data_IF_151062369598
#
_entry.id   IF_151062369598
#
_cell.length_a   1.000
_cell.length_b   1.000
_cell.length_c   1.000
_cell.angle_alpha   90.00
_cell.angle_beta   90.00
_cell.angle_gamma   90.00
#
_symmetry.space_group_name_H-M   'P 1'
#
loop_
_entity.id
_entity.type
_entity.pdbx_description
1 polymer ?
#
# COMPACT_ATOMS: atom_id res chain seq x y z
N UNK A 1 35.38 -86.16 -0.30
CA UNK A 1 33.83 -87.58 -0.65
C UNK A 1 34.22 -87.17 -2.05
N UNK A 2 34.41 -88.85 -3.04
CA UNK A 2 34.86 -89.73 -2.25
C UNK A 2 36.18 -90.29 -3.41
N UNK A 3 37.07 -90.59 -2.76
CA UNK A 3 37.03 -92.01 -2.57
C UNK A 3 37.54 -93.36 -3.58
N UNK A 4 38.48 -93.35 -4.19
CA UNK A 4 38.87 -95.13 -4.65
C UNK A 4 38.18 -95.78 -5.35
N UNK A 5 38.92 -96.16 -6.23
CA UNK A 5 39.05 -97.67 -7.55
C UNK A 5 39.84 -97.67 -8.58
N UNK A 6 41.37 -97.73 -8.58
CA UNK A 6 41.87 -98.89 -8.23
C UNK A 6 41.30 -100.30 -8.16
N UNK A 7 41.84 -101.15 -9.31
CA UNK A 7 42.06 -102.31 -9.76
C UNK A 7 43.24 -102.71 -10.16
N UNK A 8 44.19 -102.70 -9.96
CA UNK A 8 45.55 -103.46 -10.06
C UNK A 8 45.55 -105.16 -10.28
N UNK A 9 46.67 -105.55 -10.55
CA UNK A 9 46.97 -107.23 -10.60
C UNK A 9 46.65 -108.40 -11.41
N UNK A 10 47.11 -108.57 -12.24
CA UNK A 10 47.53 -109.71 -13.14
C UNK A 10 48.97 -109.96 -13.38
N UNK A 11 49.27 -109.87 -13.02
CA UNK A 11 50.96 -110.84 -13.36
C UNK A 11 51.04 -112.32 -12.23
N UNK A 12 51.14 -113.36 -13.45
CA UNK A 12 51.48 -114.61 -13.24
C UNK A 12 52.30 -115.37 -14.14
N UNK A 13 53.37 -115.61 -13.80
CA UNK A 13 54.51 -116.35 -14.58
C UNK A 13 54.63 -117.83 -13.39
N UNK A 14 55.69 -119.11 -14.03
CA UNK A 14 55.88 -119.13 -15.53
C UNK A 14 54.99 -120.39 -15.47
N UNK A 15 56.15 -121.29 -16.12
CA UNK A 15 55.59 -122.96 -15.98
C UNK A 15 54.29 -123.30 -16.85
N UNK A 16 55.17 -124.09 -18.17
CA UNK A 16 55.31 -125.70 -18.22
C UNK A 16 56.07 -125.71 -19.31
N UNK A 17 57.06 -126.12 -19.53
CA UNK A 17 57.91 -126.27 -20.86
C UNK A 17 57.39 -127.91 -21.46
N UNK A 18 56.74 -127.89 -22.12
CA UNK A 18 56.06 -128.64 -22.59
C UNK A 18 56.85 -128.70 -24.06
N UNK A 19 58.19 -128.88 -24.16
CA UNK A 19 59.17 -129.64 -25.35
C UNK A 19 58.10 -130.86 -26.38
N UNK A 20 56.93 -130.62 -26.53
CA UNK A 20 56.58 -131.31 -27.38
C UNK A 20 58.14 -131.20 -28.46
N UNK A 21 58.60 -132.37 -28.60
CA UNK A 21 59.02 -133.07 -30.09
C UNK A 21 57.59 -132.44 -31.43
N UNK A 22 57.85 -131.57 -31.61
CA UNK A 22 56.41 -131.04 -32.37
C UNK A 22 57.12 -131.70 -33.95
N UNK A 23 56.57 -133.06 -34.60
CA UNK A 23 56.59 -133.08 -35.79
C UNK A 23 56.07 -131.61 -36.68
N UNK A 24 56.88 -131.67 -38.03
CA UNK A 24 56.91 -130.69 -38.96
C UNK A 24 55.24 -130.30 -39.77
N UNK A 25 54.64 -131.13 -39.67
CA UNK A 25 53.16 -131.09 -39.89
C UNK A 25 52.94 -130.19 -38.54
N UNK A 26 52.77 -130.51 -37.44
CA UNK A 26 52.13 -129.84 -36.35
C UNK A 26 52.40 -128.07 -35.50
N UNK A 27 53.71 -128.30 -36.03
CA UNK A 27 54.42 -126.43 -35.97
C UNK A 27 53.74 -125.91 -37.37
N UNK A 28 53.62 -126.23 -38.03
CA UNK A 28 52.48 -125.70 -39.33
C UNK A 28 51.23 -125.51 -39.13
N UNK A 29 50.72 -126.00 -38.30
CA UNK A 29 49.18 -126.02 -38.02
C UNK A 29 49.07 -124.93 -36.71
N UNK A 30 50.26 -125.15 -35.54
CA UNK A 30 50.02 -124.02 -34.71
C UNK A 30 50.65 -122.37 -35.02
N UNK A 31 51.39 -122.48 -35.80
CA UNK A 31 51.85 -121.28 -36.79
C UNK A 31 50.74 -120.94 -37.63
N UNK A 32 50.02 -121.63 -38.44
CA UNK A 32 48.89 -121.31 -39.13
C UNK A 32 47.75 -120.68 -38.66
N UNK A 33 47.49 -121.47 -37.12
CA UNK A 33 46.48 -121.03 -35.96
C UNK A 33 47.13 -119.54 -35.54
N UNK A 34 48.25 -119.21 -35.05
CA UNK A 34 48.86 -117.92 -34.39
C UNK A 34 48.77 -116.95 -35.77
N UNK A 35 48.78 -117.72 -36.95
CA UNK A 35 48.92 -116.25 -37.96
C UNK A 35 48.00 -116.23 -38.01
N UNK A 36 46.59 -117.18 -37.88
CA UNK A 36 45.80 -116.25 -37.52
C UNK A 36 44.35 -116.26 -36.64
N UNK A 37 45.21 -116.32 -35.74
CA UNK A 37 44.36 -115.22 -34.19
C UNK A 37 45.13 -113.77 -34.44
N UNK A 38 46.79 -113.98 -34.36
CA UNK A 38 47.06 -112.28 -34.74
C UNK A 38 46.10 -111.75 -36.23
N UNK A 39 45.77 -112.33 -37.14
CA UNK A 39 45.21 -111.44 -37.97
C UNK A 39 43.69 -111.28 -37.77
N UNK A 40 42.86 -111.99 -36.45
CA UNK A 40 41.98 -112.02 -36.23
C UNK A 40 42.42 -110.61 -34.93
N UNK A 41 43.09 -110.64 -34.49
CA UNK A 41 43.66 -109.92 -33.49
C UNK A 41 43.74 -108.69 -34.17
N UNK A 42 44.56 -108.26 -34.96
CA UNK A 42 44.55 -107.26 -35.75
C UNK A 42 43.57 -106.70 -36.80
N UNK A 43 42.78 -107.53 -37.24
CA UNK A 43 40.92 -106.90 -37.63
C UNK A 43 40.01 -106.46 -36.62
N UNK A 44 40.40 -107.33 -35.02
CA UNK A 44 39.55 -106.49 -34.09
C UNK A 44 40.02 -105.43 -33.88
N UNK A 45 42.10 -104.85 -33.66
CA UNK A 45 42.51 -103.98 -33.04
C UNK A 45 41.95 -102.76 -34.86
N UNK A 46 41.70 -103.08 -35.47
CA UNK A 46 41.59 -101.93 -36.87
C UNK A 46 39.75 -101.62 -36.84
N UNK A 47 39.38 -102.34 -36.49
CA UNK A 47 37.36 -102.21 -35.83
C UNK A 47 37.94 -101.52 -34.91
N UNK A 48 38.82 -101.67 -33.78
CA UNK A 48 38.70 -100.98 -32.28
C UNK A 48 39.01 -99.43 -32.68
N UNK A 49 39.95 -99.45 -33.73
CA UNK A 49 40.66 -97.67 -33.89
C UNK A 49 39.54 -97.02 -35.10
N UNK A 50 38.94 -97.75 -35.68
CA UNK A 50 38.29 -97.12 -36.99
C UNK A 50 36.57 -96.49 -36.00
N UNK A 51 36.22 -97.73 -35.20
CA UNK A 51 35.04 -96.99 -34.33
C UNK A 51 35.51 -96.03 -33.03
N UNK A 52 36.94 -96.04 -33.18
CA UNK A 52 37.27 -94.81 -31.97
C UNK A 52 37.12 -93.51 -32.61
N UNK A 53 37.78 -93.81 -34.15
CA UNK A 53 37.89 -92.50 -34.92
C UNK A 53 36.41 -92.08 -35.25
N UNK A 54 35.49 -93.04 -35.42
CA UNK A 54 34.06 -92.47 -35.61
C UNK A 54 33.37 -92.03 -34.61
N UNK A 55 33.56 -92.72 -33.45
CA UNK A 55 33.19 -92.38 -31.94
C UNK A 55 33.99 -90.65 -31.69
N UNK A 56 35.09 -90.25 -31.96
CA UNK A 56 35.90 -88.94 -32.03
C UNK A 56 35.18 -88.12 -32.78
N UNK A 57 34.79 -88.30 -34.04
CA UNK A 57 34.28 -87.37 -34.94
C UNK A 57 33.08 -87.27 -34.72
N UNK A 58 32.27 -88.19 -33.97
CA UNK A 58 31.01 -87.93 -33.44
C UNK A 58 30.81 -87.14 -32.08
N UNK A 59 31.56 -86.87 -31.55
CA UNK A 59 31.54 -86.51 -30.28
C UNK A 59 32.20 -84.69 -30.64
N UNK A 60 33.51 -84.77 -31.36
CA UNK A 60 33.36 -83.48 -32.23
C UNK A 60 31.89 -82.74 -32.99
N UNK A 61 31.50 -83.50 -33.41
CA UNK A 61 30.47 -83.06 -34.40
C UNK A 61 29.42 -82.84 -33.13
N UNK A 62 29.32 -83.37 -32.13
CA UNK A 62 28.36 -82.95 -31.03
C UNK A 62 28.35 -81.81 -29.68
N UNK A 63 30.27 -81.64 -29.72
CA UNK A 63 30.54 -80.73 -29.35
C UNK A 63 30.62 -79.31 -29.97
N UNK A 64 30.46 -79.26 -31.14
CA UNK A 64 30.04 -77.97 -32.12
C UNK A 64 28.73 -77.96 -32.53
N UNK A 65 27.96 -78.92 -32.20
CA UNK A 65 26.42 -78.41 -32.06
C UNK A 65 25.82 -77.86 -30.92
N UNK A 66 26.63 -78.52 -29.87
CA UNK A 66 26.39 -78.02 -28.28
C UNK A 66 27.22 -76.31 -28.06
N UNK A 67 28.29 -76.00 -29.09
CA UNK A 67 28.74 -74.67 -28.93
C UNK A 67 27.65 -73.82 -29.84
N UNK A 68 27.05 -73.81 -31.21
CA UNK A 68 26.18 -73.53 -31.58
C UNK A 68 25.08 -73.17 -30.86
N UNK A 69 24.52 -74.94 -30.15
CA UNK A 69 23.09 -74.39 -29.52
C UNK A 69 23.27 -72.98 -28.03
N UNK A 70 24.44 -73.23 -27.47
CA UNK A 70 24.47 -72.13 -26.92
C UNK A 70 24.54 -70.74 -27.41
N UNK A 71 25.27 -70.65 -28.49
CA UNK A 71 25.17 -69.09 -29.17
C UNK A 71 23.86 -68.78 -29.82
N UNK A 72 23.29 -69.48 -29.54
CA UNK A 72 21.43 -69.16 -30.08
C UNK A 72 21.07 -68.70 -29.28
N UNK A 73 20.89 -69.84 -27.78
CA UNK A 73 20.68 -69.34 -26.41
C UNK A 73 20.82 -67.85 -25.91
N UNK A 74 22.29 -67.75 -26.01
CA UNK A 74 22.22 -66.27 -25.73
C UNK A 74 21.70 -65.09 -26.93
N UNK A 75 21.90 -65.37 -27.85
CA UNK A 75 21.01 -64.44 -29.03
C UNK A 75 19.65 -64.51 -28.86
N UNK A 76 19.17 -65.18 -28.19
CA UNK A 76 17.72 -65.21 -27.60
C UNK A 76 17.52 -64.47 -26.26
N UNK A 77 18.27 -64.55 -25.63
CA UNK A 77 18.38 -63.95 -24.47
C UNK A 77 18.53 -62.35 -24.36
N UNK A 78 19.13 -62.58 -25.38
CA UNK A 78 19.90 -60.88 -26.11
C UNK A 78 18.69 -60.15 -26.95
N UNK A 79 17.89 -61.08 -27.34
CA UNK A 79 16.48 -60.25 -28.27
C UNK A 79 15.68 -60.14 -26.93
N UNK A 80 15.35 -61.46 -26.43
CA UNK A 80 14.16 -60.89 -25.30
C UNK A 80 14.27 -59.66 -24.07
N UNK A 81 15.69 -59.78 -23.63
CA UNK A 81 16.36 -58.22 -22.87
C UNK A 81 15.59 -57.22 -23.72
N UNK A 82 15.64 -56.74 -25.41
CA UNK A 82 15.79 -56.18 -26.04
C UNK A 82 14.48 -55.78 -26.18
N UNK A 83 13.57 -56.79 -26.82
CA UNK A 83 11.75 -56.58 -26.41
C UNK A 83 11.10 -56.11 -25.58
N UNK A 84 11.71 -56.44 -24.00
CA UNK A 84 11.37 -56.14 -22.68
C UNK A 84 11.77 -54.45 -22.50
N UNK A 85 12.87 -54.25 -23.41
CA UNK A 85 13.01 -52.49 -23.27
C UNK A 85 12.17 -51.74 -23.89
N UNK A 86 11.70 -52.51 -25.36
CA UNK A 86 11.61 -51.90 -26.49
C UNK A 86 9.89 -51.67 -25.89
N UNK A 87 9.20 -52.79 -25.65
CA UNK A 87 7.84 -52.53 -24.87
C UNK A 87 8.05 -51.68 -23.37
N UNK A 88 8.69 -51.34 -22.95
CA UNK A 88 9.28 -50.59 -21.55
C UNK A 88 9.05 -49.03 -22.33
N UNK A 89 9.71 -49.11 -23.26
CA UNK A 89 9.73 -47.46 -23.81
C UNK A 89 8.63 -47.52 -24.49
N UNK A 90 7.94 -47.85 -25.20
CA UNK A 90 6.12 -48.07 -25.75
C UNK A 90 5.52 -47.72 -24.82
N UNK A 91 5.36 -48.41 -23.90
CA UNK A 91 5.07 -48.26 -22.31
C UNK A 91 4.81 -46.52 -21.89
N UNK A 92 6.42 -46.07 -21.71
CA UNK A 92 6.36 -44.72 -21.56
C UNK A 92 6.30 -43.84 -22.22
N UNK A 93 6.24 -44.17 -23.70
CA UNK A 93 5.57 -43.17 -24.70
C UNK A 93 4.73 -43.13 -24.75
N UNK A 94 3.54 -44.17 -23.90
CA UNK A 94 2.39 -43.98 -24.42
C UNK A 94 1.71 -43.16 -23.43
N UNK A 95 2.60 -43.25 -21.99
CA UNK A 95 1.76 -42.40 -20.71
C UNK A 95 2.65 -40.95 -20.45
N UNK A 96 3.51 -41.05 -21.75
CA UNK A 96 4.08 -39.08 -21.74
C UNK A 96 3.02 -38.71 -22.79
N UNK A 97 2.43 -39.27 -24.04
CA UNK A 97 1.42 -38.31 -24.41
C UNK A 97 0.23 -38.30 -24.17
N UNK A 98 -0.64 -39.49 -23.15
CA UNK A 98 -1.70 -39.08 -22.63
C UNK A 98 -1.51 -38.26 -21.59
N UNK A 99 0.03 -37.91 -20.52
CA UNK A 99 -0.21 -37.33 -20.00
C UNK A 99 -0.08 -35.39 -20.52
N UNK A 100 0.47 -35.27 -21.91
CA UNK A 100 0.54 -34.24 -22.49
C UNK A 100 -0.79 -34.00 -22.89
N UNK A 101 -1.96 -35.28 -23.11
CA UNK A 101 -3.39 -34.89 -23.60
C UNK A 101 -3.67 -33.64 -22.42
N UNK A 102 -3.74 -34.33 -20.88
CA UNK A 102 -4.21 -34.10 -20.34
C UNK A 102 -3.65 -32.83 -19.82
N UNK A 103 -2.81 -32.34 -19.89
CA UNK A 103 -1.86 -30.85 -19.83
C UNK A 103 -2.30 -29.66 -20.97
N UNK A 104 -2.56 -30.17 -22.06
CA UNK A 104 -3.22 -29.69 -23.18
C UNK A 104 -4.76 -29.03 -22.77
N UNK A 105 -5.57 -30.11 -22.28
CA UNK A 105 -6.70 -30.27 -22.04
C UNK A 105 -7.28 -29.24 -20.70
N UNK A 106 -6.45 -28.99 -19.99
CA UNK A 106 -6.39 -28.36 -18.57
C UNK A 106 -5.72 -27.12 -18.89
N UNK A 107 -4.99 -26.58 -19.70
CA UNK A 107 -4.51 -25.45 -20.41
C UNK A 107 -5.41 -24.79 -21.18
N UNK A 108 -6.29 -25.69 -22.15
CA UNK A 108 -7.67 -25.21 -22.58
C UNK A 108 -8.81 -24.56 -21.53
N UNK A 109 -8.98 -25.35 -20.79
CA UNK A 109 -10.26 -24.47 -19.43
C UNK A 109 -8.87 -23.20 -18.98
N UNK A 110 -7.91 -23.22 -18.91
CA UNK A 110 -7.39 -22.01 -17.91
C UNK A 110 -7.66 -20.82 -19.19
N UNK A 111 -7.22 -21.26 -20.03
CA UNK A 111 -7.41 -19.88 -21.61
C UNK A 111 -8.70 -20.09 -21.50
N UNK A 112 -9.88 -20.66 -21.37
CA UNK A 112 -11.44 -20.11 -21.81
C UNK A 112 -11.74 -19.28 -20.39
N UNK A 113 -11.36 -19.83 -19.26
CA UNK A 113 -11.92 -19.29 -17.78
C UNK A 113 -11.05 -17.52 -18.30
N UNK A 114 -10.15 -17.26 -18.74
CA UNK A 114 -9.17 -16.57 -18.41
C UNK A 114 -9.33 -15.09 -19.32
N UNK A 115 -10.88 -16.05 -20.45
CA UNK A 115 -10.93 -15.05 -21.59
C UNK A 115 -12.45 -14.69 -20.97
N UNK A 116 -12.91 -15.97 -20.26
CA UNK A 116 -14.01 -15.22 -19.67
C UNK A 116 -13.99 -14.08 -18.47
N UNK A 117 -12.80 -14.25 -17.38
CA UNK A 117 -12.40 -13.00 -16.85
C UNK A 117 -11.66 -11.73 -17.71
N UNK A 118 -11.40 -11.93 -19.01
CA UNK A 118 -10.72 -10.52 -19.54
C UNK A 118 -11.51 -10.03 -20.11
N UNK A 119 -13.16 -10.58 -20.71
CA UNK A 119 -14.08 -10.00 -21.01
C UNK A 119 -15.07 -9.41 -19.96
N UNK A 120 -15.11 -10.04 -18.84
CA UNK A 120 -16.14 -9.40 -17.82
C UNK A 120 -15.30 -8.09 -16.91
N UNK A 121 -13.52 -7.60 -17.09
CA UNK A 121 -12.52 -6.97 -17.06
C UNK A 121 -13.05 -6.12 -18.10
N UNK A 122 -13.21 -5.96 -18.96
CA UNK A 122 -13.33 -5.60 -20.03
C UNK A 122 -14.47 -4.25 -20.01
N UNK A 123 -15.47 -4.98 -19.63
CA UNK A 123 -16.74 -4.79 -19.33
C UNK A 123 -16.61 -3.70 -18.42
N UNK A 124 -16.30 -4.23 -17.22
CA UNK A 124 -15.87 -3.49 -15.68
C UNK A 124 -15.43 -2.43 -15.87
N UNK A 125 -14.48 -2.12 -16.98
CA UNK A 125 -13.58 -1.00 -17.27
C UNK A 125 -13.97 -0.17 -18.01
N UNK A 126 -15.21 -0.60 -18.82
CA UNK A 126 -16.15 0.53 -19.81
C UNK A 126 -17.06 1.03 -18.63
N UNK A 127 -17.48 0.02 -17.72
CA UNK A 127 -18.94 1.42 -16.94
C UNK A 127 -18.37 1.89 -15.92
N UNK A 128 -16.44 1.69 -15.00
CA UNK A 128 -16.22 2.69 -14.85
C UNK A 128 -15.74 3.88 -15.88
N UNK A 129 -15.28 3.63 -17.13
CA UNK A 129 -15.32 5.26 -17.57
C UNK A 129 -16.52 5.66 -17.66
N UNK A 130 -17.64 5.13 -18.29
CA UNK A 130 -18.89 5.81 -18.81
C UNK A 130 -19.18 6.67 -17.08
N UNK A 131 -19.47 5.72 -15.84
CA UNK A 131 -19.57 6.37 -14.52
C UNK A 131 -18.26 7.70 -14.33
N UNK A 132 -17.10 7.94 -14.49
CA UNK A 132 -16.65 9.01 -14.75
C UNK A 132 -16.81 9.48 -15.31
N UNK A 133 -16.88 9.78 -16.54
CA UNK A 133 -17.09 10.24 -17.92
C UNK A 133 -18.92 11.07 -17.57
N UNK A 134 -19.80 10.33 -16.89
CA UNK A 134 -20.82 11.02 -16.41
C UNK A 134 -20.51 11.88 -14.95
N UNK A 135 -19.51 11.66 -14.39
CA UNK A 135 -19.36 12.76 -12.76
C UNK A 135 -18.37 14.21 -13.66
N UNK A 136 -17.61 13.54 -15.13
CA UNK A 136 -16.91 14.99 -15.48
C UNK A 136 -17.75 15.87 -16.82
N UNK A 137 -19.24 15.04 -16.93
CA UNK A 137 -20.63 16.03 -17.58
C UNK A 137 -20.88 16.63 -16.78
N UNK A 138 -22.17 17.16 -17.16
CA UNK A 138 -22.70 18.48 -17.07
C UNK A 138 -23.35 18.25 -15.89
N UNK A 139 -24.00 17.36 -15.87
CA UNK A 139 -24.44 16.76 -14.39
C UNK A 139 -23.89 16.61 -13.09
N UNK A 140 -22.60 16.34 -12.70
CA UNK A 140 -21.48 16.25 -12.01
C UNK A 140 -21.34 17.27 -12.07
N UNK A 141 -19.90 17.35 -11.63
CA UNK A 141 -18.64 18.25 -10.86
C UNK A 141 -19.12 19.57 -11.81
N UNK A 142 -19.32 19.96 -12.99
CA UNK A 142 -19.80 20.91 -13.38
C UNK A 142 -21.02 21.52 -12.65
N UNK A 143 -22.16 20.87 -12.77
CA UNK A 143 -23.00 21.44 -12.10
C UNK A 143 -22.87 21.84 -10.26
N UNK A 144 -21.93 20.63 -10.02
CA UNK A 144 -21.23 21.12 -8.38
C UNK A 144 -20.88 22.55 -7.88
N UNK A 145 -19.56 23.03 -9.36
CA UNK A 145 -18.94 24.07 -9.50
C UNK A 145 -19.95 24.65 -9.54
N UNK A 146 -20.89 24.95 -10.35
CA UNK A 146 -22.21 25.54 -10.69
C UNK A 146 -22.93 26.25 -8.89
N UNK A 147 -22.60 25.33 -8.14
CA UNK A 147 -23.53 25.25 -6.81
C UNK A 147 -22.67 26.06 -6.13
N UNK A 148 -21.24 25.54 -6.19
CA UNK A 148 -20.32 26.62 -5.19
C UNK A 148 -20.15 27.97 -5.34
N UNK A 149 -20.17 28.21 -6.88
CA UNK A 149 -19.86 29.72 -6.96
C UNK A 149 -21.21 30.37 -7.01
N UNK A 150 -22.61 29.93 -7.20
CA UNK A 150 -23.52 30.45 -6.56
C UNK A 150 -23.53 30.87 -5.17
N UNK A 151 -22.79 29.56 -4.31
CA UNK A 151 -23.07 30.02 -2.94
C UNK A 151 -22.24 30.95 -2.04
N UNK A 152 -20.94 30.98 -2.93
CA UNK A 152 -20.18 31.83 -2.75
C UNK A 152 -20.52 33.70 -3.53
N UNK A 153 -21.38 33.52 -4.38
CA UNK A 153 -21.81 34.50 -5.01
C UNK A 153 -23.32 35.40 -3.44
N UNK A 154 -23.91 33.80 -2.82
CA UNK A 154 -24.84 34.94 -1.97
C UNK A 154 -23.83 35.22 -0.56
N UNK A 155 -22.84 34.27 -0.17
CA UNK A 155 -21.75 34.59 0.51
C UNK A 155 -21.49 36.04 0.80
N UNK A 156 -20.71 36.64 -0.50
CA UNK A 156 -20.52 37.75 -1.00
C UNK A 156 -21.18 38.80 -0.57
N UNK A 157 -22.09 38.61 -1.45
CA UNK A 157 -23.73 39.82 -1.04
C UNK A 157 -24.15 40.10 -0.01
N UNK A 158 -24.13 39.11 0.76
CA UNK A 158 -24.65 39.04 2.58
C UNK A 158 -23.46 39.80 3.46
N UNK A 159 -22.59 39.32 2.90
CA UNK A 159 -21.17 39.97 3.09
C UNK A 159 -21.19 41.26 2.81
N UNK A 160 -21.40 41.79 1.87
CA UNK A 160 -21.53 43.11 1.38
C UNK A 160 -22.75 43.35 2.20
N UNK A 161 -23.54 43.05 2.39
CA UNK A 161 -25.09 43.95 2.75
C UNK A 161 -24.32 44.39 4.33
N UNK A 162 -23.73 43.40 5.62
CA UNK A 162 -22.81 43.38 6.26
C UNK A 162 -21.90 44.50 6.57
N UNK A 163 -21.25 44.76 5.61
CA UNK A 163 -20.32 45.42 5.52
C UNK A 163 -20.75 46.97 4.81
N UNK A 164 -22.01 47.25 4.27
CA UNK A 164 -23.13 48.27 4.39
C UNK A 164 -23.19 48.91 5.89
N UNK A 165 -23.82 47.96 6.79
CA UNK A 165 -24.49 47.56 7.95
C UNK A 165 -23.63 48.42 8.73
N UNK A 166 -22.11 48.27 8.52
CA UNK A 166 -21.20 48.07 9.30
C UNK A 166 -20.47 48.43 8.60
N UNK A 167 -19.88 50.05 8.37
CA UNK A 167 -19.18 50.38 7.16
C UNK A 167 -17.90 51.11 8.23
N UNK A 168 -16.86 50.08 7.67
CA UNK A 168 -15.35 50.39 8.14
C UNK A 168 -14.93 51.51 7.33
N UNK A 169 -15.11 52.82 8.11
CA UNK A 169 -14.34 54.04 7.30
C UNK A 169 -12.90 54.47 7.89
N UNK A 170 -11.56 54.14 7.12
CA UNK A 170 -10.68 55.01 7.38
C UNK A 170 -11.38 56.62 7.46
N UNK A 171 -11.14 57.54 8.95
CA UNK A 171 -11.20 58.42 8.95
C UNK A 171 -9.55 59.58 8.75
N UNK A 172 -9.61 60.04 7.35
CA UNK A 172 -8.95 61.09 7.36
C UNK A 172 -9.75 61.96 7.84
N UNK A 173 -9.49 62.36 9.28
CA UNK A 173 -9.58 63.69 9.96
C UNK A 173 -9.00 65.09 9.54
N UNK A 174 -9.65 66.56 9.34
CA UNK A 174 -9.16 67.72 9.15
C UNK A 174 -8.28 67.76 10.85
N UNK A 175 -7.15 68.83 10.91
CA UNK A 175 -6.16 69.19 11.56
C UNK A 175 -6.63 69.21 13.01
N UNK A 176 -6.09 68.61 14.18
CA UNK A 176 -6.58 68.50 15.42
C UNK A 176 -6.40 70.12 16.05
N UNK A 177 -7.49 70.83 16.24
CA UNK A 177 -7.40 71.94 16.94
C UNK A 177 -7.17 72.23 18.19
N UNK A 178 -5.54 71.78 18.15
CA UNK A 178 -4.83 72.58 19.27
C UNK A 178 -4.54 74.21 18.67
N UNK A 179 -5.68 74.70 19.77
CA UNK A 179 -5.50 76.40 19.77
C UNK A 179 -4.19 76.60 20.47
N UNK A 180 -3.22 77.04 19.58
CA UNK A 180 -2.39 78.76 20.35
C UNK A 180 -0.97 77.94 21.05
N UNK A 181 -0.03 77.61 20.85
CA UNK A 181 1.09 78.49 21.03
C UNK A 181 2.20 78.55 19.93
N UNK A 182 2.84 79.39 19.47
CA UNK A 182 4.00 79.62 18.50
C UNK A 182 5.06 79.82 19.32
N UNK A 183 5.94 79.48 18.97
CA UNK A 183 7.18 79.92 18.33
C UNK A 183 8.45 79.10 17.59
N UNK A 184 9.02 79.46 16.71
CA UNK A 184 10.30 78.66 16.11
C UNK A 184 11.37 78.45 16.31
N UNK A 185 12.58 77.55 16.26
CA UNK A 185 13.74 77.30 15.91
C UNK A 185 14.05 76.69 15.35
N UNK A 186 14.97 76.08 14.58
CA UNK A 186 16.05 75.27 14.16
C UNK A 186 15.88 73.90 13.61
N UNK A 187 16.18 74.00 12.42
CA UNK A 187 16.81 72.62 11.44
C UNK A 187 17.83 72.19 11.25
N UNK A 188 17.88 71.23 11.60
CA UNK A 188 19.05 70.34 11.04
C UNK A 188 18.72 68.58 10.51
N UNK A 189 19.61 68.45 9.46
CA UNK A 189 18.90 67.39 8.39
C UNK A 189 19.84 66.18 8.93
N UNK A 190 19.13 64.94 9.07
CA UNK A 190 18.97 63.61 9.22
C UNK A 190 18.87 62.19 8.23
N UNK A 191 19.11 62.20 7.03
CA UNK A 191 18.45 60.96 6.07
C UNK A 191 18.02 59.23 6.84
N UNK A 192 17.32 59.06 7.21
CA UNK A 192 16.85 57.80 7.07
C UNK A 192 15.94 57.66 5.75
N UNK A 193 16.52 56.37 4.49
CA UNK A 193 15.44 55.93 3.56
C UNK A 193 14.59 54.29 4.56
N UNK A 194 13.77 54.89 5.27
CA UNK A 194 12.71 53.44 5.64
C UNK A 194 11.52 53.86 4.77
N UNK A 195 11.11 52.63 4.23
CA UNK A 195 9.27 52.51 3.62
C UNK A 195 8.33 53.12 4.43
N UNK A 196 7.61 54.08 4.01
CA UNK A 196 6.70 54.85 4.48
C UNK A 196 5.71 54.24 4.43
N UNK A 197 5.38 53.39 5.79
CA UNK A 197 4.41 52.82 5.74
C UNK A 197 2.88 53.70 6.11
N UNK A 198 2.40 53.27 4.71
CA UNK A 198 1.02 54.36 4.55
C UNK A 198 -0.14 54.74 5.80
N UNK A 199 -0.02 55.83 5.87
CA UNK A 199 -0.76 56.12 6.90
C UNK A 199 -2.14 55.54 7.49
N UNK A 200 -1.81 54.74 8.35
CA UNK A 200 -3.26 54.15 8.91
C UNK A 200 -3.59 55.32 9.78
N UNK A 201 -4.63 56.09 8.91
CA UNK A 201 -5.85 57.04 9.51
C UNK A 201 -6.55 56.08 10.44
N UNK A 202 -7.17 56.79 11.58
CA UNK A 202 -7.75 55.90 12.52
C UNK A 202 -9.42 55.63 11.58
N UNK A 203 -9.25 54.00 11.70
CA UNK A 203 -10.36 53.22 11.50
C UNK A 203 -11.64 53.97 12.42
N UNK A 204 -12.95 53.86 12.17
CA UNK A 204 -14.02 54.07 12.39
C UNK A 204 -15.06 53.19 11.92
N UNK A 205 -15.74 52.73 12.78
CA UNK A 205 -17.18 52.02 12.48
C UNK A 205 -18.58 52.67 12.59
N UNK A 206 -19.39 53.32 11.94
CA UNK A 206 -20.42 54.14 11.89
C UNK A 206 -19.94 55.42 12.50
N UNK A 207 -19.03 56.05 12.16
CA UNK A 207 -17.82 57.11 12.85
C UNK A 207 -17.82 57.11 14.24
N UNK A 208 -18.18 55.84 15.08
CA UNK A 208 -17.22 56.04 16.69
C UNK A 208 -15.60 55.12 16.14
N UNK A 209 -15.27 55.98 17.03
CA UNK A 209 -13.25 55.82 17.25
C UNK A 209 -13.71 54.51 17.98
N UNK A 210 -12.82 53.71 17.79
CA UNK A 210 -12.85 52.41 18.46
C UNK A 210 -10.97 52.99 19.18
N UNK A 211 -11.50 53.80 19.99
CA UNK A 211 -10.37 54.27 21.08
C UNK A 211 -9.53 53.51 21.89
N UNK A 212 -9.01 52.61 21.21
CA UNK A 212 -8.11 51.41 22.34
C UNK A 212 -7.17 52.64 23.19
N UNK A 213 -7.41 53.46 23.82
CA UNK A 213 -7.09 54.29 25.07
C UNK A 213 -6.16 53.21 25.38
N UNK A 214 -4.83 53.38 25.56
CA UNK A 214 -4.28 52.36 26.30
C UNK A 214 -4.62 51.98 27.60
N UNK A 215 -5.03 50.63 28.28
CA UNK A 215 -5.36 50.51 29.04
C UNK A 215 -4.12 50.92 30.19
N UNK A 216 -3.57 51.30 30.19
CA UNK A 216 -2.22 51.56 31.04
C UNK A 216 -2.08 53.44 31.34
N UNK A 217 -3.24 54.16 30.44
CA UNK A 217 -3.90 55.74 30.58
C UNK A 217 -5.10 56.13 31.22
N UNK A 218 -5.76 54.83 31.98
CA UNK A 218 -6.69 55.53 32.76
C UNK A 218 -6.40 56.74 33.34
N UNK A 219 -6.68 58.22 33.13
CA UNK A 219 -7.08 59.25 33.80
C UNK A 219 -8.16 59.11 34.77
N UNK A 220 -8.29 59.59 35.94
CA UNK A 220 -9.18 59.90 36.64
C UNK A 220 -10.87 60.79 35.69
N UNK A 221 -10.42 61.24 34.11
CA UNK A 221 -10.97 62.26 33.75
C UNK A 221 -11.37 61.58 32.09
N UNK A 222 -11.16 60.14 31.93
CA UNK A 222 -12.19 59.54 31.19
C UNK A 222 -13.57 60.07 30.53
N UNK A 223 -13.72 60.80 29.53
CA UNK A 223 -15.18 61.00 29.76
C UNK A 223 -16.07 59.46 29.30
N UNK A 224 -16.84 58.96 30.23
CA UNK A 224 -17.96 58.29 30.42
C UNK A 224 -18.53 58.37 28.59
N UNK A 225 -18.83 59.09 28.02
CA UNK A 225 -19.32 59.39 26.96
C UNK A 225 -18.10 58.35 26.05
N UNK A 226 -16.81 58.41 26.44
CA UNK A 226 -16.26 57.65 25.21
C UNK A 226 -16.02 56.07 25.22
N UNK A 227 -16.10 55.99 26.49
CA UNK A 227 -16.09 54.45 26.52
C UNK A 227 -17.13 53.58 26.31
N UNK A 228 -18.58 54.57 26.23
CA UNK A 228 -19.85 54.01 26.01
C UNK A 228 -19.82 54.07 24.43
N UNK A 229 -18.83 55.01 23.74
CA UNK A 229 -18.44 54.83 22.46
C UNK A 229 -17.95 53.86 21.81
N UNK A 230 -16.84 53.60 22.44
CA UNK A 230 -16.28 52.58 22.32
C UNK A 230 -16.60 51.21 22.29
N UNK A 231 -17.51 50.98 23.89
CA UNK A 231 -18.03 49.59 23.45
C UNK A 231 -19.26 49.47 22.53
N UNK A 232 -19.88 50.30 22.69
CA UNK A 232 -20.88 50.26 20.96
C UNK A 232 -20.00 50.05 19.76
N UNK A 233 -18.79 50.80 19.13
CA UNK A 233 -18.25 50.24 18.25
C UNK A 233 -17.97 48.57 18.26
N UNK A 234 -17.18 48.00 19.75
CA UNK A 234 -16.72 46.87 19.98
C UNK A 234 -18.10 45.98 20.00
N UNK A 235 -19.03 46.24 20.49
CA UNK A 235 -20.31 45.38 19.89
C UNK A 235 -21.11 45.44 18.49
N UNK A 236 -20.97 46.38 17.54
CA UNK A 236 -20.94 46.64 16.44
C UNK A 236 -19.85 45.49 15.58
N UNK A 237 -18.55 45.55 16.10
CA UNK A 237 -17.61 44.35 15.48
C UNK A 237 -18.14 42.88 15.58
N UNK A 238 -18.13 42.75 16.74
CA UNK A 238 -19.02 41.45 17.55
C UNK A 238 -20.05 40.86 16.82
N UNK A 239 -21.04 41.79 16.45
CA UNK A 239 -22.24 41.50 15.51
C UNK A 239 -22.00 41.29 14.50
N UNK A 240 -21.14 41.91 13.51
CA UNK A 240 -20.67 42.12 12.16
C UNK A 240 -19.85 40.29 12.02
N UNK A 241 -19.04 40.60 12.95
CA UNK A 241 -18.45 39.00 13.24
C UNK A 241 -19.32 37.71 13.31
N UNK A 242 -20.25 37.92 14.14
CA UNK A 242 -21.19 36.52 14.45
C UNK A 242 -21.75 36.46 12.87
N UNK A 243 -22.57 37.77 12.25
CA UNK A 243 -22.95 37.56 11.03
C UNK A 243 -22.25 36.64 9.89
N UNK A 244 -20.88 37.61 10.00
CA UNK A 244 -20.18 36.58 8.89
C UNK A 244 -19.81 35.81 8.61
N UNK A 245 -19.72 34.80 9.87
CA UNK A 245 -19.21 33.39 10.65
C UNK A 245 -20.30 32.86 10.01
N UNK A 246 -21.42 33.24 10.28
CA UNK A 246 -22.72 32.25 10.00
C UNK A 246 -22.99 32.18 8.44
N UNK A 247 -22.70 32.95 7.96
CA UNK A 247 -22.89 33.05 6.60
C UNK A 247 -22.10 32.43 5.53
N UNK A 248 -20.64 32.24 6.51
CA UNK A 248 -19.71 31.11 5.57
C UNK A 248 -19.59 30.26 6.07
N UNK A 249 -20.32 29.79 6.94
CA UNK A 249 -21.05 28.35 7.75
C UNK A 249 -19.42 28.32 8.63
N UNK A 250 -18.49 28.92 9.09
CA UNK A 250 -17.53 28.99 10.30
C UNK A 250 -17.89 28.80 11.54
N UNK A 251 -17.50 27.95 12.56
CA UNK A 251 -18.40 27.63 13.50
C UNK A 251 -16.97 29.06 14.55
N UNK A 252 -17.45 29.80 15.12
CA UNK A 252 -16.62 30.60 15.86
C UNK A 252 -15.94 29.40 17.16
N UNK A 253 -14.97 29.80 17.89
CA UNK A 253 -14.17 29.29 18.74
C UNK A 253 -14.54 30.08 20.28
N UNK A 254 -14.41 31.09 20.21
CA UNK A 254 -15.33 32.15 21.47
C UNK A 254 -16.64 32.26 20.93
N UNK A 255 -18.11 31.92 20.86
CA UNK A 255 -19.45 32.21 20.71
C UNK A 255 -19.33 33.87 21.49
N UNK A 256 -20.06 34.62 20.99
CA UNK A 256 -20.35 36.42 21.30
C UNK A 256 -21.58 36.10 21.67
N UNK A 257 -22.19 36.70 23.07
CA UNK A 257 -23.53 37.08 23.22
C UNK A 257 -23.71 38.38 23.55
N UNK A 258 -24.75 38.72 22.12
CA UNK A 258 -24.60 39.83 21.76
C UNK A 258 -26.12 40.95 22.22
N UNK A 259 -25.18 42.05 23.17
CA UNK A 259 -25.81 43.04 24.13
C UNK A 259 -25.66 44.50 23.58
N UNK A 260 -25.46 45.00 22.27
CA UNK A 260 -24.98 45.71 21.65
C UNK A 260 -23.97 46.26 22.78
N UNK A 261 -24.43 47.62 23.73
CA UNK A 261 -23.09 48.40 23.96
C UNK A 261 -22.19 47.26 25.21
N UNK A 262 -22.96 46.44 25.67
CA UNK A 262 -23.22 45.41 26.76
C UNK A 262 -22.83 44.28 26.51
N UNK A 263 -21.94 43.90 25.03
CA UNK A 263 -21.71 42.59 25.06
C UNK A 263 -20.61 41.59 25.14
N UNK A 264 -20.91 40.44 25.21
CA UNK A 264 -19.90 39.89 26.35
C UNK A 264 -18.96 38.57 24.83
N UNK A 265 -18.35 38.04 25.53
CA UNK A 265 -17.49 36.94 24.88
C UNK A 265 -17.24 35.53 25.25
N UNK A 266 -17.85 34.17 25.10
CA UNK A 266 -17.81 33.57 25.80
C UNK A 266 -16.33 32.52 25.56
N UNK A 267 -15.38 32.40 26.55
CA UNK A 267 -14.25 31.24 26.77
C UNK A 267 -14.66 29.96 26.82
N UNK A 268 -14.59 28.49 26.35
CA UNK A 268 -15.13 27.33 26.38
C UNK A 268 -13.71 26.54 27.03
N UNK A 269 -12.61 27.29 27.71
CA UNK A 269 -11.55 26.63 28.19
C UNK A 269 -11.49 26.27 30.02
N UNK A 270 -11.89 25.07 30.18
CA UNK A 270 -12.00 24.57 30.95
C UNK A 270 -11.42 25.22 32.40
N UNK A 271 -12.25 25.90 33.01
CA UNK A 271 -12.11 27.04 34.17
C UNK A 271 -11.83 25.74 35.07
N UNK A 272 -10.28 25.88 35.93
CA UNK A 272 -10.04 25.40 36.98
C UNK A 272 -10.06 26.17 38.67
N UNK A 273 -11.45 26.79 38.61
CA UNK A 273 -11.85 27.40 39.45
C UNK A 273 -12.73 26.16 40.91
N UNK A 274 -11.41 25.39 41.66
CA UNK A 274 -11.64 24.68 42.87
C UNK A 274 -12.33 25.81 43.56
N UNK A 275 -13.52 25.68 44.11
CA UNK A 275 -14.17 25.89 45.27
C UNK A 275 -15.48 26.85 44.72
N UNK A 276 -16.43 26.60 44.73
CA UNK A 276 -17.70 27.42 45.72
C UNK A 276 -19.21 26.48 45.46
N UNK A 277 -19.53 25.19 46.01
CA UNK A 277 -20.60 24.71 45.95
C UNK A 277 -21.26 25.71 46.98
N UNK A 278 -22.39 26.09 46.04
CA UNK A 278 -23.99 26.05 46.77
C UNK A 278 -24.57 27.42 46.37
N UNK A 279 -26.07 26.78 45.26
CA UNK A 279 -27.22 27.00 45.23
C UNK A 279 -27.86 25.92 44.44
N UNK A 280 -29.16 25.19 44.93
CA UNK A 280 -29.79 24.27 44.36
C UNK A 280 -31.18 25.40 43.70
N UNK A 281 -31.45 25.22 42.69
CA UNK A 281 -32.12 23.88 41.79
C UNK A 281 -32.43 24.64 40.49
N UNK A 282 -32.90 23.87 39.02
CA UNK A 282 -33.07 22.67 39.27
C UNK A 282 -33.03 21.50 37.82
N UNK A 283 -33.44 21.07 37.33
CA UNK A 283 -33.31 20.40 36.13
C UNK A 283 -33.52 20.58 34.55
N UNK A 284 -32.93 20.59 34.07
CA UNK A 284 -32.57 19.69 32.79
C UNK A 284 -31.16 19.29 31.76
N UNK A 285 -30.24 18.59 31.90
CA UNK A 285 -29.04 18.24 31.29
C UNK A 285 -28.54 18.39 30.18
N UNK A 286 -27.97 19.33 30.11
CA UNK A 286 -26.79 19.54 29.20
C UNK A 286 -25.76 19.96 29.15
N UNK A 287 -24.69 19.83 29.83
CA UNK A 287 -22.91 20.10 30.64
C UNK A 287 -23.37 21.64 30.73
N UNK A 288 -23.46 22.19 32.43
CA UNK A 288 -23.23 23.79 32.44
C UNK A 288 -21.56 23.14 33.48
N UNK A 289 -21.15 23.24 32.01
CA UNK A 289 -19.82 23.96 32.38
C UNK A 289 -19.93 25.00 32.30
N UNK A 290 -19.52 25.65 33.88
CA UNK A 290 -19.59 27.58 33.93
C UNK A 290 -18.17 27.94 32.85
N UNK A 291 -18.61 28.51 31.98
CA UNK A 291 -18.08 29.31 31.12
C UNK A 291 -18.10 30.29 31.19
N UNK A 292 -17.05 31.02 30.92
CA UNK A 292 -16.29 32.25 31.53
C UNK A 292 -16.34 33.47 30.95
N UNK A 293 -17.73 34.44 30.67
CA UNK A 293 -18.27 35.31 30.28
C UNK A 293 -16.81 36.91 30.82
N UNK A 294 -16.91 36.89 29.23
CA UNK A 294 -15.71 38.55 29.47
C UNK A 294 -16.30 39.42 28.97
N UNK A 295 -16.44 41.05 29.41
CA UNK A 295 -17.29 42.13 28.85
C UNK A 295 -16.47 42.39 27.73
N UNK A 296 -17.41 42.86 26.96
CA UNK A 296 -16.62 43.61 25.41
C UNK A 296 -17.19 45.09 25.54
N UNK A 297 -16.57 45.45 26.76
CA UNK A 297 -17.00 46.73 27.68
C UNK A 297 -15.67 47.24 28.24
N UNK A 298 -15.56 48.40 29.01
CA UNK A 298 -14.49 48.62 29.68
C UNK A 298 -15.62 49.46 31.00
N UNK A 299 -16.05 48.06 31.95
CA UNK A 299 -16.64 48.30 33.31
C UNK A 299 -15.46 48.44 34.12
N UNK A 300 -15.77 49.90 34.94
CA UNK A 300 -14.68 51.00 35.81
C UNK A 300 -13.35 49.84 36.62
N UNK A 301 -13.82 49.07 36.90
CA UNK A 301 -12.63 47.93 37.75
C UNK A 301 -12.03 47.13 37.12
N UNK A 302 -12.34 46.47 35.57
CA UNK A 302 -12.17 44.90 35.00
C UNK A 302 -11.30 45.43 33.57
N UNK A 303 -10.68 46.46 33.81
CA UNK A 303 -10.19 47.09 32.02
C UNK A 303 -9.27 45.85 31.51
N UNK A 304 -8.44 44.72 32.45
CA UNK A 304 -7.75 43.50 32.02
C UNK A 304 -8.56 42.77 31.58
N UNK A 305 -10.20 42.66 31.97
CA UNK A 305 -11.04 41.20 31.72
C UNK A 305 -11.94 41.74 29.59
N UNK A 306 -11.95 42.91 29.82
CA UNK A 306 -11.88 43.83 28.61
C UNK A 306 -10.92 43.66 27.64
N UNK A 307 -9.67 43.46 27.64
CA UNK A 307 -8.74 43.40 26.70
C UNK A 307 -8.73 42.44 26.16
N UNK A 308 -8.85 41.52 27.73
CA UNK A 308 -8.73 39.46 26.89
C UNK A 308 -9.93 39.50 26.04
N UNK A 309 -11.46 40.22 26.42
CA UNK A 309 -12.52 39.85 25.48
C UNK A 309 -12.41 40.19 24.17
N UNK A 310 -11.49 41.71 23.76
CA UNK A 310 -11.21 42.12 22.67
C UNK A 310 -9.86 41.51 21.48
N UNK A 311 -8.83 40.31 23.00
CA UNK A 311 -7.80 39.77 22.32
C UNK A 311 -8.78 38.46 21.39
N UNK A 312 -9.74 37.90 22.59
CA UNK A 312 -10.87 36.57 21.69
C UNK A 312 -11.74 36.97 20.38
N UNK A 313 -12.15 38.41 20.64
CA UNK A 313 -12.74 38.15 19.70
C UNK A 313 -11.93 38.40 18.39
N UNK A 314 -10.51 39.24 18.50
CA UNK A 314 -8.95 39.14 17.39
C UNK A 314 -9.20 38.12 17.01
N UNK A 315 -9.14 36.88 17.87
CA UNK A 315 -8.77 35.30 17.87
C UNK A 315 -9.74 34.74 16.74
N UNK A 316 -10.78 34.81 16.75
CA UNK A 316 -12.12 34.54 15.89
C UNK A 316 -11.74 35.40 14.69
N UNK A 317 -11.44 36.94 14.43
CA UNK A 317 -11.44 37.20 13.09
C UNK A 317 -10.37 36.53 12.56
N UNK A 318 -9.08 36.38 13.34
CA UNK A 318 -7.94 35.39 12.63
C UNK A 318 -8.16 34.65 12.12
N UNK A 319 -9.32 33.29 13.12
CA UNK A 319 -9.72 32.33 12.31
C UNK A 319 -10.66 32.33 11.14
N UNK A 320 -11.77 33.54 11.16
CA UNK A 320 -12.23 34.22 9.58
C UNK A 320 -11.56 34.00 8.67
N UNK A 321 -10.44 34.77 8.61
CA UNK A 321 -9.38 35.30 7.50
C UNK A 321 -8.38 33.78 7.44
N UNK A 322 -7.99 33.20 8.33
CA UNK A 322 -7.64 31.67 7.79
C UNK A 322 -8.23 30.88 7.46
N UNK A 323 -9.63 30.97 7.32
CA UNK A 323 -10.59 30.06 6.55
C UNK A 323 -10.74 30.50 5.36
N UNK A 324 -10.43 31.76 5.08
CA UNK A 324 -10.59 32.15 2.90
C UNK A 324 -8.58 31.60 2.93
N UNK A 325 -7.48 31.41 3.99
CA UNK A 325 -6.48 31.40 3.16
C UNK A 325 -5.32 32.35 3.81
N UNK A 326 -6.28 33.94 4.38
CA UNK A 326 -5.00 34.85 4.53
C UNK A 326 -4.68 35.11 6.15
N UNK A 327 -3.88 35.96 6.11
CA UNK A 327 -3.26 35.81 7.65
C UNK A 327 -3.43 37.67 8.12
N UNK A 328 -4.06 37.26 9.32
CA UNK A 328 -4.03 38.83 10.26
C UNK A 328 -3.02 39.45 10.44
N UNK A 329 -3.13 40.84 10.78
CA UNK A 329 -2.41 41.94 11.14
C UNK A 329 -2.26 41.87 12.22
N UNK A 330 -2.11 40.66 12.94
CA UNK A 330 -1.84 40.30 14.35
C UNK A 330 -3.11 40.93 15.65
N UNK A 331 -2.70 40.98 17.14
CA UNK A 331 -3.78 40.83 17.73
C UNK A 331 -4.23 42.37 17.97
N UNK A 332 -4.24 43.19 18.23
CA UNK A 332 -4.53 44.48 18.11
C UNK A 332 -5.10 45.18 16.98
N UNK A 333 -5.17 44.53 16.33
CA UNK A 333 -5.90 45.41 14.88
C UNK A 333 -7.47 44.98 14.43
N UNK A 334 -7.90 44.63 15.86
CA UNK A 334 -9.38 44.40 15.09
C UNK A 334 -10.58 44.86 13.91
N UNK A 335 -10.34 46.03 13.60
CA UNK A 335 -10.98 47.07 12.95
C UNK A 335 -10.54 46.85 11.81
N UNK A 336 -8.87 46.84 11.25
CA UNK A 336 -8.52 46.37 10.09
C UNK A 336 -8.41 44.64 9.60
N UNK A 337 -8.03 43.84 10.87
CA UNK A 337 -8.62 42.32 10.54
C UNK A 337 -10.33 42.43 9.63
N UNK A 338 -11.25 43.13 10.66
CA UNK A 338 -12.71 42.71 9.80
C UNK A 338 -12.52 43.72 8.40
N UNK A 339 -11.96 44.55 8.45
CA UNK A 339 -11.50 45.84 7.15
C UNK A 339 -10.74 44.68 5.67
N UNK A 340 -10.11 44.05 6.48
CA UNK A 340 -9.15 42.92 5.22
C UNK A 340 -10.43 41.51 5.29
N UNK A 341 -11.10 41.29 6.03
CA UNK A 341 -12.10 40.13 6.09
C UNK A 341 -12.96 40.32 4.62
N UNK A 342 -13.41 41.82 4.86
CA UNK A 342 -14.66 41.81 4.06
C UNK A 342 -14.22 42.26 2.76
N UNK A 343 -13.12 43.06 2.70
CA UNK A 343 -12.53 43.42 1.65
C UNK A 343 -12.37 41.69 0.46
N UNK A 344 -11.18 41.06 1.27
CA UNK A 344 -11.53 39.14 0.87
C UNK A 344 -12.17 38.84 0.34
N UNK A 345 -13.74 38.97 1.33
CA UNK A 345 -14.73 38.11 0.75
C UNK A 345 -15.32 38.70 -0.64
N UNK A 346 -15.25 40.41 -0.32
CA UNK A 346 -15.78 41.08 -1.40
C UNK A 346 -14.92 41.03 -2.64
N UNK A 347 -14.47 41.08 -3.18
CA UNK A 347 -13.54 40.77 -4.25
C UNK A 347 -13.69 39.12 -5.03
N UNK A 348 -13.38 39.78 -6.88
CA UNK A 348 -13.64 38.34 -7.79
C UNK A 348 -12.81 36.65 -7.37
N UNK A 349 -11.70 36.85 -6.80
CA UNK A 349 -10.96 35.84 -6.14
C UNK A 349 -11.59 35.05 -5.29
N UNK A 350 -12.67 35.65 -4.37
CA UNK A 350 -13.49 34.78 -3.54
C UNK A 350 -14.33 34.01 -3.97
N UNK A 351 -15.06 34.37 -5.04
CA UNK A 351 -15.59 33.39 -6.25
C UNK A 351 -15.12 32.48 -7.30
N UNK A 352 -14.06 32.65 -7.36
CA UNK A 352 -12.87 31.44 -8.37
C UNK A 352 -11.83 30.67 -7.07
N UNK A 353 -12.27 31.35 -5.87
CA UNK A 353 -11.40 29.89 -4.70
C UNK A 353 -11.67 29.06 -4.83
N UNK A 354 -11.25 28.10 -5.96
CA UNK A 354 -11.49 26.35 -5.59
C UNK A 354 -10.42 25.73 -4.48
N UNK A 355 -11.15 25.19 -3.86
CA UNK A 355 -10.42 24.23 -3.00
C UNK A 355 -10.60 22.91 -3.64
#
# INVERSE_FOLDING_TARGET
MEQIRKVSSGTDVPDQDNEKVIEWEDFEHDLARLVSLSSALNEAKEKKRSLRQKLEDHIQVNSESLSRLNELEEMRQKLESKKVKMENISMRSRIAKENASKKKEQLGVEVESLLVAGTALSVSRRRLQESSRLLFEEKGYIQLRKLQKMLRMRQQCMTSQVSMLYPVKISVGPAQEQELESYPAGSLAGNSAGLKQANQGSLTILGLHLTMLSFKKMSFFTDKKEIQKSATALGYVAHAVSLIASYLHVPLRYPVRLGGSHSYIIDNAPSMDVTSSDSSSSAMSTANTKHMEFPLFLDGQDTTRAAYAVFLLNKDLEQLLNSIGAKSLGPSHVLANLRELSRIIQSSTFIDSMI
#
